data_IF_522597540245
#
_entry.id   IF_522597540245
#
_cell.length_a   1.000
_cell.length_b   1.000
_cell.length_c   1.000
_cell.angle_alpha   90.00
_cell.angle_beta   90.00
_cell.angle_gamma   90.00
#
_symmetry.space_group_name_H-M   'P 1'
#
loop_
_entity.id
_entity.type
_entity.pdbx_description
1 polymer ?
#
# COMPACT_ATOMS: atom_id res chain seq x y z
N UNK A 1 2.92 11.89 26.70
CA UNK A 1 4.07 12.76 24.95
C UNK A 1 3.82 13.80 24.72
N UNK A 2 4.40 14.71 24.85
CA UNK A 2 3.73 16.16 24.57
C UNK A 2 3.51 15.88 22.69
N UNK A 3 1.87 16.83 22.89
CA UNK A 3 1.70 16.68 20.85
C UNK A 3 2.68 17.36 20.39
N UNK A 4 3.28 18.47 20.36
CA UNK A 4 4.55 18.82 19.67
C UNK A 4 5.61 18.09 19.25
N UNK A 5 6.10 17.33 20.16
CA UNK A 5 7.18 16.35 19.96
C UNK A 5 6.52 14.69 18.87
N UNK A 6 5.17 14.68 19.43
CA UNK A 6 5.05 13.43 18.46
C UNK A 6 4.57 14.10 16.96
N UNK A 7 4.17 15.55 16.68
CA UNK A 7 3.97 15.77 15.43
C UNK A 7 5.41 16.20 15.17
N UNK A 8 6.15 16.39 15.46
CA UNK A 8 7.72 16.37 14.90
C UNK A 8 8.05 14.92 14.71
N UNK A 9 7.92 13.66 15.79
CA UNK A 9 8.30 12.42 14.95
C UNK A 9 7.82 11.87 13.54
N UNK A 10 6.56 12.68 13.31
CA UNK A 10 5.78 12.01 12.08
C UNK A 10 6.34 12.71 11.19
N UNK A 11 6.31 14.00 11.36
CA UNK A 11 7.35 14.48 10.10
C UNK A 11 8.38 14.50 9.45
N UNK A 12 9.52 14.11 10.50
CA UNK A 12 10.97 13.59 10.38
C UNK A 12 10.76 12.24 9.55
N UNK A 13 9.35 11.60 10.06
CA UNK A 13 9.80 10.42 9.58
C UNK A 13 8.83 10.67 8.46
N UNK A 14 8.31 11.08 7.58
CA UNK A 14 7.59 11.31 6.24
C UNK A 14 8.61 12.36 5.45
N UNK A 15 9.54 13.01 5.83
CA UNK A 15 10.72 13.29 5.21
C UNK A 15 11.95 12.31 4.73
N UNK A 16 11.98 11.56 5.70
CA UNK A 16 13.04 10.34 5.47
C UNK A 16 12.59 9.47 4.77
N UNK A 17 11.05 8.97 4.79
CA UNK A 17 10.45 7.87 3.87
C UNK A 17 10.54 8.76 2.25
N UNK A 18 10.13 9.76 2.16
CA UNK A 18 10.06 10.17 0.75
C UNK A 18 11.56 10.47 0.35
N UNK A 19 12.53 10.68 0.79
CA UNK A 19 13.88 10.48 0.00
C UNK A 19 13.98 9.07 0.17
N UNK A 20 14.08 8.04 1.03
CA UNK A 20 14.25 7.07 0.88
C UNK A 20 13.49 6.15 -0.75
N UNK A 21 12.28 6.91 -0.95
CA UNK A 21 11.57 6.81 -2.39
C UNK A 21 12.22 6.45 -2.75
N UNK A 22 12.46 7.89 -3.21
CA UNK A 22 12.97 8.99 -4.67
C UNK A 22 14.52 8.16 -5.21
N UNK A 23 15.16 7.91 -3.67
CA UNK A 23 16.70 7.24 -4.10
C UNK A 23 16.27 5.83 -4.45
N UNK A 24 15.20 4.67 -4.23
CA UNK A 24 15.16 3.75 -4.37
C UNK A 24 15.03 3.99 -6.02
N UNK A 25 14.09 4.57 -6.22
CA UNK A 25 13.75 5.15 -7.96
C UNK A 25 15.51 5.84 -8.39
N UNK A 26 16.44 6.36 -7.94
CA UNK A 26 17.25 6.62 -8.41
C UNK A 26 18.37 5.29 -8.61
N UNK A 27 18.55 4.30 -7.37
CA UNK A 27 19.00 2.84 -7.34
C UNK A 27 18.27 1.98 -8.43
N UNK A 28 17.20 2.43 -8.85
CA UNK A 28 16.65 0.89 -10.39
C UNK A 28 15.27 1.20 -9.90
N UNK A 29 14.30 1.38 -9.01
CA UNK A 29 13.52 0.98 -8.97
C UNK A 29 12.57 1.74 -10.15
N UNK A 30 11.11 0.87 -10.65
CA UNK A 30 10.54 2.29 -11.50
C UNK A 30 10.53 3.30 -11.28
N UNK A 31 10.40 4.27 -11.89
CA UNK A 31 9.89 6.02 -12.18
C UNK A 31 8.41 5.75 -11.14
N UNK A 32 8.25 6.90 -10.49
CA UNK A 32 7.26 7.23 -9.09
C UNK A 32 6.80 5.88 -8.66
N UNK A 33 7.13 5.07 -8.88
CA UNK A 33 7.54 3.87 -7.60
C UNK A 33 8.04 3.34 -6.95
N UNK A 34 8.97 4.08 -6.32
CA UNK A 34 9.96 4.12 -5.10
C UNK A 34 9.23 3.34 -4.39
N UNK A 35 8.61 3.42 -3.44
CA UNK A 35 7.76 2.71 -2.18
C UNK A 35 6.38 2.30 -2.72
N UNK A 36 5.79 1.52 -3.07
CA UNK A 36 4.48 1.47 -3.66
C UNK A 36 4.17 0.09 -2.97
N UNK A 37 3.21 -0.04 -2.18
CA UNK A 37 2.95 -1.60 -1.39
C UNK A 37 2.13 -2.73 -2.45
N UNK A 38 1.05 -1.82 -3.19
CA UNK A 38 0.45 -2.51 -4.01
C UNK A 38 1.10 -3.11 -4.77
N UNK A 39 1.52 -2.25 -5.60
CA UNK A 39 2.81 -3.25 -7.24
C UNK A 39 3.83 -3.93 -6.57
N UNK A 40 3.98 -3.25 -5.13
CA UNK A 40 5.53 -4.59 -4.55
C UNK A 40 4.83 -5.96 -4.24
N UNK A 41 3.65 -6.07 -3.57
CA UNK A 41 2.91 -6.94 -3.55
C UNK A 41 2.24 -8.29 -5.03
N UNK A 42 1.80 -7.14 -5.97
CA UNK A 42 1.65 -7.45 -6.89
C UNK A 42 3.05 -8.62 -7.69
N UNK A 43 3.55 -7.50 -7.59
CA UNK A 43 4.96 -8.19 -8.29
C UNK A 43 5.66 -9.36 -6.97
N UNK A 44 5.44 -9.28 -5.90
CA UNK A 44 5.97 -10.58 -5.14
C UNK A 44 4.96 -11.68 -5.83
N UNK A 45 3.37 -11.57 -5.56
CA UNK A 45 2.61 -12.59 -5.87
C UNK A 45 3.04 -12.76 -7.57
N UNK A 46 3.45 -12.46 -8.26
CA UNK A 46 4.09 -12.83 -9.65
C UNK A 46 5.34 -13.77 -9.55
N UNK A 47 6.07 -12.88 -8.90
CA UNK A 47 7.49 -13.97 -8.55
C UNK A 47 7.13 -15.49 -7.83
N UNK A 48 6.18 -15.23 -6.75
CA UNK A 48 5.66 -16.65 -6.25
C UNK A 48 5.18 -17.85 -7.00
N UNK A 49 4.61 -17.19 -8.49
CA UNK A 49 4.23 -18.05 -9.94
C UNK A 49 2.78 -17.93 -9.24
N UNK A 50 1.92 -17.12 -8.64
CA UNK A 50 0.58 -16.62 -8.30
C UNK A 50 -0.54 -15.97 -9.49
N UNK A 51 0.51 -15.48 -10.16
CA UNK A 51 -0.12 -14.86 -11.68
C UNK A 51 1.35 -14.95 -12.76
N UNK A 52 0.54 -14.85 -14.24
CA UNK A 52 1.41 -15.34 -15.71
C UNK A 52 2.18 -14.06 -16.07
N UNK A 53 2.07 -12.50 -15.76
CA UNK A 53 2.10 -11.30 -15.66
C UNK A 53 3.14 -11.42 -16.17
N UNK A 54 4.07 -11.72 -16.85
CA UNK A 54 5.72 -11.61 -17.04
C UNK A 54 6.33 -10.31 -16.74
N UNK A 55 6.00 -9.15 -17.32
CA UNK A 55 5.89 -7.44 -16.79
C UNK A 55 6.12 -7.54 -15.57
N UNK A 56 5.82 -8.40 -14.28
CA UNK A 56 5.47 -7.84 -12.81
C UNK A 56 5.67 -9.14 -12.42
N UNK A 57 6.77 -9.53 -12.62
CA UNK A 57 7.21 -10.76 -11.58
C UNK A 57 8.83 -10.57 -11.11
N UNK A 58 8.56 -10.11 -9.62
CA UNK A 58 9.71 -9.92 -8.93
C UNK A 58 9.62 -10.02 -7.43
N UNK A 59 10.11 -10.88 -6.43
CA UNK A 59 10.01 -10.62 -5.16
C UNK A 59 10.61 -9.49 -4.48
N UNK A 60 9.55 -8.42 -3.83
CA UNK A 60 10.22 -7.37 -3.38
C UNK A 60 10.73 -7.55 -2.05
N UNK A 61 12.33 -7.04 -2.39
CA UNK A 61 13.25 -6.76 -0.47
C UNK A 61 12.16 -5.66 0.40
N UNK A 62 11.61 -4.69 -0.43
CA UNK A 62 11.04 -3.47 0.17
C UNK A 62 9.94 -4.32 1.29
N UNK A 63 8.99 -4.92 0.77
CA UNK A 63 7.34 -5.69 1.41
C UNK A 63 8.30 -6.50 2.64
N UNK A 64 9.15 -7.57 2.35
CA UNK A 64 9.71 -8.19 3.40
C UNK A 64 11.13 -7.38 4.86
N UNK A 65 11.37 -6.50 4.53
CA UNK A 65 11.72 -5.16 5.27
C UNK A 65 10.68 -4.18 5.88
N UNK A 66 10.12 -4.08 5.47
CA UNK A 66 9.21 -3.64 6.05
C UNK A 66 8.50 -4.21 6.83
N UNK A 67 7.73 -5.72 6.66
CA UNK A 67 7.51 -6.17 7.89
C UNK A 67 8.68 -6.73 8.91
N UNK A 68 9.34 -6.79 8.51
CA UNK A 68 10.27 -7.03 9.47
C UNK A 68 10.78 -5.97 10.32
N UNK A 69 10.93 -4.77 9.70
CA UNK A 69 11.42 -3.75 10.40
C UNK A 69 10.14 -3.10 11.50
N UNK A 70 9.09 -3.74 11.22
CA UNK A 70 7.96 -3.07 11.82
C UNK A 70 8.04 -4.05 12.60
N UNK A 71 8.09 -5.45 12.84
CA UNK A 71 8.63 -6.29 13.44
C UNK A 71 9.25 -6.52 14.81
N UNK A 72 10.68 -5.93 13.89
CA UNK A 72 11.88 -5.84 14.75
C UNK A 72 11.59 -4.48 16.03
N UNK A 73 11.20 -3.51 15.70
CA UNK A 73 11.01 -2.35 16.32
C UNK A 73 9.56 -2.33 17.63
N UNK A 74 8.33 -3.53 17.37
CA UNK A 74 7.33 -3.66 18.08
C UNK A 74 7.59 -4.70 19.29
N UNK A 75 8.70 -5.74 19.14
CA UNK A 75 9.79 -6.69 19.74
C UNK A 75 10.58 -5.58 20.61
N UNK A 76 11.29 -4.99 20.19
CA UNK A 76 12.18 -4.07 21.13
C UNK A 76 11.48 -3.08 21.65
N UNK A 77 10.42 -2.77 21.85
CA UNK A 77 9.52 -1.57 22.43
C UNK A 77 8.48 -2.16 23.41
N UNK A 78 8.54 -3.63 23.11
CA UNK A 78 7.04 -4.58 23.89
C UNK A 78 5.77 -3.93 23.55
N UNK A 79 5.64 -3.43 21.79
CA UNK A 79 4.29 -3.21 21.23
C UNK A 79 3.98 -4.65 21.27
N UNK A 80 4.78 -5.92 20.52
CA UNK A 80 4.41 -7.08 20.04
C UNK A 80 3.15 -7.19 20.58
N UNK A 81 2.06 -7.39 19.98
CA UNK A 81 0.91 -8.42 20.55
C UNK A 81 -0.23 -9.20 19.32
N UNK A 82 0.20 -10.69 19.54
CA UNK A 82 -0.14 -11.32 18.71
C UNK A 82 -2.00 -11.22 19.14
N UNK A 83 -2.86 -10.86 18.46
CA UNK A 83 -4.40 -10.48 18.16
C UNK A 83 -4.96 -11.07 16.89
N UNK A 84 -6.30 -11.73 16.81
CA UNK A 84 -7.26 -11.60 15.46
C UNK A 84 -8.22 -12.24 15.73
N UNK A 85 -8.96 -12.61 15.00
CA UNK A 85 -10.22 -13.29 15.25
C UNK A 85 -11.69 -12.42 14.24
N UNK A 86 -11.23 -10.85 14.46
CA UNK A 86 -12.25 -9.85 13.91
C UNK A 86 -12.47 -10.21 12.36
N UNK A 87 -13.32 -10.86 11.87
CA UNK A 87 -14.30 -11.01 10.84
C UNK A 87 -13.19 -11.73 9.77
N UNK A 88 -12.35 -12.33 10.13
CA UNK A 88 -11.34 -12.55 8.61
C UNK A 88 -11.66 -12.96 7.71
N UNK A 89 -12.89 -13.05 7.31
CA UNK A 89 -13.66 -13.71 5.51
C UNK A 89 -13.79 -11.71 4.97
N UNK A 90 -14.61 -10.96 5.94
CA UNK A 90 -14.91 -9.41 5.78
C UNK A 90 -13.54 -8.41 5.12
N UNK A 91 -12.49 -8.87 6.30
CA UNK A 91 -11.20 -8.12 5.96
C UNK A 91 -10.37 -9.06 4.82
N UNK A 92 -10.53 -10.14 4.37
CA UNK A 92 -10.17 -10.57 3.30
C UNK A 92 -10.56 -10.16 2.02
N UNK A 93 -11.67 -10.12 1.99
CA UNK A 93 -12.40 -9.24 0.78
C UNK A 93 -12.74 -8.07 0.58
N UNK A 94 -12.19 -7.39 1.73
CA UNK A 94 -12.19 -6.39 1.39
C UNK A 94 -10.79 -5.65 1.63
N UNK A 95 -9.99 -6.42 1.49
CA UNK A 95 -7.92 -6.49 1.03
C UNK A 95 -8.11 -7.00 -0.26
N UNK A 96 -9.22 -8.07 -0.61
CA UNK A 96 -8.79 -8.38 -2.22
C UNK A 96 -9.14 -7.23 -2.96
N UNK A 97 -10.82 -6.49 -2.82
CA UNK A 97 -11.21 -5.10 -2.94
C UNK A 97 -10.25 -4.11 -3.59
N UNK A 98 -9.53 -3.52 -1.99
CA UNK A 98 -8.53 -2.38 -2.30
C UNK A 98 -7.40 -2.95 -3.20
N UNK A 99 -7.14 -4.14 -3.58
CA UNK A 99 -6.10 -4.43 -4.27
C UNK A 99 -6.90 -3.93 -6.11
N UNK A 100 -7.63 -4.75 -6.13
CA UNK A 100 -8.56 -3.85 -7.44
C UNK A 100 -8.42 -2.82 -7.56
N UNK A 101 -8.94 -2.21 -6.74
CA UNK A 101 -8.95 -0.58 -6.38
C UNK A 101 -7.50 0.12 -6.85
N UNK A 102 -6.50 -0.59 -5.94
CA UNK A 102 -4.86 -0.32 -6.68
C UNK A 102 -4.65 -0.68 -7.45
N UNK A 103 -4.52 -1.77 -8.52
CA UNK A 103 -4.24 -1.99 -9.83
C UNK A 103 -5.47 -1.08 -10.90
N UNK A 104 -6.38 -0.66 -10.70
CA UNK A 104 -7.33 0.17 -11.39
C UNK A 104 -6.38 1.19 -11.62
N UNK A 105 -6.23 2.16 -10.76
CA UNK A 105 -5.05 3.61 -10.43
C UNK A 105 -3.33 2.89 -10.55
N UNK A 106 -3.05 2.08 -10.79
CA UNK A 106 -2.08 1.30 -10.53
C UNK A 106 -1.19 2.08 -9.50
N UNK A 107 -1.76 1.96 -8.69
CA UNK A 107 -0.90 2.37 -7.05
C UNK A 107 -1.70 2.27 -6.20
N UNK A 108 -1.21 2.15 -4.74
CA UNK A 108 -1.58 2.52 -3.43
C UNK A 108 -1.27 3.83 -3.16
N UNK A 109 -2.42 4.43 -1.83
CA UNK A 109 -2.22 5.74 -1.74
C UNK A 109 -1.33 6.53 -1.42
N UNK A 110 0.36 5.64 -0.52
CA UNK A 110 1.45 6.23 -0.82
C UNK A 110 2.54 6.56 -2.25
N UNK A 111 1.68 5.31 -3.26
CA UNK A 111 2.60 5.67 -4.19
C UNK A 111 1.56 6.84 -5.11
N UNK A 112 0.22 7.45 -4.91
CA UNK A 112 -0.60 8.47 -5.01
C UNK A 112 0.23 10.04 -4.53
N UNK A 113 1.09 9.34 -3.49
CA UNK A 113 1.61 11.02 -3.20
C UNK A 113 3.27 10.93 -3.56
N UNK A 114 3.73 9.71 -3.96
CA UNK A 114 4.96 9.93 -5.28
C UNK A 114 4.78 10.48 -6.39
N UNK A 115 3.79 9.73 -6.79
CA UNK A 115 2.91 10.18 -8.45
C UNK A 115 3.56 11.60 -8.41
N UNK A 116 2.76 12.39 -7.62
CA UNK A 116 2.30 13.66 -7.38
C UNK A 116 3.66 14.48 -7.41
N UNK A 117 4.73 13.82 -5.79
CA UNK A 117 5.58 14.16 -6.22
C UNK A 117 6.81 14.37 -7.51
N UNK A 118 6.62 13.27 -8.46
CA UNK A 118 6.95 13.07 -9.82
C UNK A 118 6.14 14.14 -10.49
N UNK A 119 5.40 14.79 -10.42
CA UNK A 119 4.73 16.02 -11.59
C UNK A 119 3.42 14.84 -12.34
N UNK A 120 2.93 14.06 -11.53
CA UNK A 120 1.92 13.18 -12.65
C UNK A 120 0.61 13.69 -11.97
N UNK A 121 -0.22 14.35 -12.94
CA UNK A 121 -1.15 15.52 -12.49
C UNK A 121 -2.17 14.23 -12.40
N UNK A 122 -2.24 12.66 -13.07
CA UNK A 122 -3.63 11.83 -12.89
C UNK A 122 -4.04 11.68 -11.20
N UNK A 123 -2.78 12.04 -10.84
CA UNK A 123 -2.61 11.53 -9.44
C UNK A 123 -3.46 12.47 -8.21
N UNK A 124 -3.78 13.81 -8.63
CA UNK A 124 -4.54 14.63 -8.26
C UNK A 124 -6.20 13.47 -8.32
N UNK A 125 -6.72 13.51 -9.70
CA UNK A 125 -7.74 12.81 -9.87
C UNK A 125 -7.79 11.65 -8.81
N UNK A 126 -6.64 10.68 -8.56
CA UNK A 126 -6.78 9.53 -7.95
C UNK A 126 -7.11 10.02 -6.34
N UNK A 127 -6.28 11.25 -5.94
CA UNK A 127 -6.20 11.89 -4.74
C UNK A 127 -8.05 12.40 -4.42
N UNK A 128 -8.39 12.58 -5.58
CA UNK A 128 -9.94 13.38 -5.06
C UNK A 128 -10.78 12.35 -4.91
N UNK A 129 -10.54 11.13 -5.37
CA UNK A 129 -11.13 9.57 -5.62
C UNK A 129 -10.97 9.18 -3.80
N UNK A 130 -9.61 9.24 -3.75
CA UNK A 130 -9.40 8.65 -2.45
C UNK A 130 -9.98 9.29 -1.22
N UNK A 131 -10.00 10.66 -1.58
CA UNK A 131 -10.89 11.30 -0.06
C UNK A 131 -12.26 11.11 -0.34
N UNK A 132 -13.01 11.29 -1.60
CA UNK A 132 -14.63 10.95 -2.02
C UNK A 132 -14.67 9.55 -0.90
N UNK A 133 -13.93 8.49 -1.75
CA UNK A 133 -14.72 6.53 -0.51
C UNK A 133 -13.92 7.59 0.97
N UNK A 134 -12.77 7.32 1.22
CA UNK A 134 -12.79 7.56 2.66
C UNK A 134 -13.94 8.45 3.42
N UNK A 135 -14.47 9.77 2.67
CA UNK A 135 -15.79 9.82 3.39
C UNK A 135 -17.05 9.11 3.63
N UNK A 136 -16.99 8.67 2.20
CA UNK A 136 -18.13 7.31 2.28
C UNK A 136 -17.99 6.52 3.46
N UNK A 137 -16.51 5.71 3.76
CA UNK A 137 -16.26 5.10 4.98
C UNK A 137 -16.57 5.67 6.56
N UNK A 138 -16.29 7.16 6.18
CA UNK A 138 -16.57 8.07 7.58
C UNK A 138 -18.02 8.06 7.81
N UNK A 139 -18.83 8.14 6.89
CA UNK A 139 -20.17 7.83 7.38
C UNK A 139 -20.44 6.73 7.99
N UNK A 140 -20.18 5.34 7.27
CA UNK A 140 -20.26 3.99 7.91
C UNK A 140 -19.78 4.13 9.13
N UNK A 141 -18.71 5.04 9.72
CA UNK A 141 -18.24 4.71 11.12
C UNK A 141 -19.32 5.93 11.56
N UNK A 142 -19.07 7.04 11.62
CA UNK A 142 -20.35 7.09 12.27
C UNK A 142 -21.54 7.11 12.43
N UNK A 143 -22.45 5.76 11.11
CA UNK A 143 -23.28 5.10 11.99
C UNK A 143 -23.27 4.00 12.91
N UNK A 144 -22.03 3.43 13.46
CA UNK A 144 -21.50 2.21 14.16
C UNK A 144 -21.00 0.99 13.62
N UNK A 145 -20.46 1.29 12.36
CA UNK A 145 -19.92 0.12 11.79
C UNK A 145 -18.80 -0.16 12.31
N UNK A 146 -18.33 -1.49 12.65
CA UNK A 146 -17.15 -2.45 13.20
C UNK A 146 -17.07 -3.64 12.65
N UNK A 147 -15.87 -4.16 12.66
CA UNK A 147 -15.64 -5.74 12.25
C UNK A 147 -15.34 -6.35 13.83
N UNK A 148 -16.22 -5.99 14.68
CA UNK A 148 -16.04 -6.33 16.09
C UNK A 148 -14.63 -6.50 16.98
N UNK A 149 -14.11 -7.20 17.55
CA UNK A 149 -12.94 -6.76 18.88
C UNK A 149 -12.05 -8.23 17.97
N UNK A 150 -11.09 -7.99 18.02
CA UNK A 150 -9.85 -8.91 18.23
C UNK A 150 -9.59 -9.23 19.11
N UNK A 151 -9.48 -10.88 19.60
CA UNK A 151 -9.11 -11.37 21.06
C UNK A 151 -7.24 -11.45 20.84
N UNK A 152 -6.88 -11.75 22.18
CA UNK A 152 -5.66 -12.13 22.12
C UNK A 152 -5.57 -13.89 21.82
N UNK A 153 -4.22 -14.17 21.18
CA UNK A 153 -3.79 -15.29 20.59
C UNK A 153 -2.91 -16.21 21.51
N UNK A 154 -2.57 -17.28 20.50
CA UNK A 154 -0.94 -17.84 20.93
C UNK A 154 0.22 -16.87 20.28
N UNK A 155 1.03 -16.34 21.07
CA UNK A 155 2.63 -15.64 20.34
C UNK A 155 2.92 -16.31 18.81
N UNK A 156 2.75 -17.58 18.85
CA UNK A 156 3.18 -18.23 18.22
C UNK A 156 2.51 -18.07 16.61
N UNK A 157 1.16 -17.72 16.90
CA UNK A 157 0.55 -16.73 15.39
C UNK A 157 0.75 -15.38 15.27
N UNK A 158 1.24 -14.95 16.06
CA UNK A 158 1.41 -13.30 15.82
C UNK A 158 2.96 -13.60 14.86
N UNK A 159 4.05 -14.38 15.52
CA UNK A 159 5.37 -14.69 14.42
C UNK A 159 4.69 -15.08 13.36
N UNK A 160 3.92 -15.74 12.83
CA UNK A 160 3.70 -16.33 11.41
C UNK A 160 4.09 -15.43 10.29
N UNK A 161 3.21 -14.39 10.64
CA UNK A 161 3.94 -13.86 9.24
C UNK A 161 5.18 -13.20 8.93
N UNK A 162 5.37 -12.53 10.07
CA UNK A 162 7.29 -12.68 10.04
C UNK A 162 7.72 -13.43 9.28
N UNK A 163 7.39 -14.91 9.79
CA UNK A 163 8.12 -15.72 9.44
C UNK A 163 8.24 -15.83 7.93
N UNK A 164 7.10 -15.68 7.37
CA UNK A 164 6.88 -16.34 6.11
C UNK A 164 7.39 -15.24 5.31
N UNK A 165 7.57 -14.20 5.94
CA UNK A 165 8.90 -13.11 5.24
C UNK A 165 9.94 -13.62 4.63
N UNK A 166 10.44 -14.37 5.95
CA UNK A 166 12.00 -14.92 6.23
C UNK A 166 11.92 -15.91 4.69
N UNK A 167 11.36 -16.64 4.77
CA UNK A 167 10.49 -17.66 4.07
C UNK A 167 10.79 -17.10 2.54
N UNK A 168 10.31 -16.11 2.54
CA UNK A 168 10.01 -15.38 0.89
C UNK A 168 11.42 -14.58 0.75
N UNK A 169 12.13 -14.58 1.70
CA UNK A 169 13.49 -13.60 1.73
C UNK A 169 14.27 -14.64 0.90
N UNK A 170 14.49 -15.88 1.35
CA UNK A 170 15.25 -17.27 1.28
C UNK A 170 14.92 -17.56 -0.13
N UNK A 171 13.30 -17.65 -0.27
CA UNK A 171 13.20 -18.03 -2.32
C UNK A 171 13.84 -16.92 -2.67
N UNK A 172 13.29 -15.87 -2.44
CA UNK A 172 14.80 -14.52 -3.32
C UNK A 172 15.80 -15.22 -3.51
N UNK A 173 16.64 -15.48 -2.52
CA UNK A 173 17.87 -15.28 -2.32
C UNK A 173 18.35 -16.79 -3.42
N UNK A 174 17.20 -17.92 -3.24
CA UNK A 174 17.95 -19.12 -3.63
C UNK A 174 17.42 -19.28 -4.55
N UNK A 175 16.97 -18.62 -5.42
CA UNK A 175 15.97 -18.44 -6.88
C UNK A 175 15.92 -19.51 -7.25
N UNK A 176 14.87 -20.43 -6.47
CA UNK A 176 14.90 -21.85 -7.46
C UNK A 176 14.05 -21.41 -8.74
N UNK A 177 13.52 -23.04 -9.59
CA UNK A 177 13.14 -22.66 -10.42
C UNK A 177 11.54 -22.52 -10.34
N UNK A 178 11.18 -22.52 -9.72
CA UNK A 178 9.48 -22.20 -9.38
C UNK A 178 9.31 -20.37 -8.73
N UNK A 179 10.62 -20.02 -9.04
CA UNK A 179 10.51 -18.80 -8.68
C UNK A 179 10.41 -17.87 -10.06
N UNK A 180 9.83 -17.13 -10.23
CA UNK A 180 9.63 -16.21 -11.77
C UNK A 180 10.16 -14.69 -11.11
N UNK A 181 11.04 -14.82 -12.75
CA UNK A 181 11.89 -12.88 -12.83
C UNK A 181 11.50 -12.52 -13.75
N UNK A 182 10.91 -11.09 -13.84
CA UNK A 182 10.37 -10.24 -15.38
C UNK A 182 11.89 -10.32 -15.95
N UNK A 183 11.98 -10.74 -17.28
CA UNK A 183 13.54 -10.80 -18.34
C UNK A 183 13.88 -8.89 -18.10
N UNK A 184 15.10 -8.95 -18.71
CA UNK A 184 15.60 -7.68 -18.51
C UNK A 184 14.74 -7.12 -19.48
N UNK A 185 14.46 -5.48 -19.82
CA UNK A 185 13.50 -4.84 -20.51
C UNK A 185 11.90 -5.40 -20.50
N UNK A 186 11.71 -6.56 -20.05
CA UNK A 186 10.56 -6.95 -20.00
C UNK A 186 9.45 -6.18 -19.38
N UNK A 187 9.66 -4.94 -18.40
CA UNK A 187 8.12 -4.51 -17.61
C UNK A 187 8.99 -3.77 -16.22
N UNK A 188 8.09 -3.14 -15.69
CA UNK A 188 8.62 -2.91 -14.17
C UNK A 188 8.97 -3.70 -12.96
N UNK A 189 9.14 -5.28 -13.07
CA UNK A 189 9.16 -6.30 -12.46
C UNK A 189 11.10 -6.72 -12.84
N UNK A 190 11.88 -6.26 -14.09
CA UNK A 190 13.29 -6.15 -14.06
C UNK A 190 13.59 -5.20 -13.80
N UNK A 191 12.77 -3.92 -13.09
CA UNK A 191 13.64 -2.46 -12.52
C UNK A 191 13.57 -2.40 -10.84
N UNK A 192 14.79 -3.07 -10.50
CA UNK A 192 14.57 -2.80 -8.98
C UNK A 192 16.27 -2.47 -8.69
N UNK A 193 16.04 -1.98 -7.39
CA UNK A 193 16.95 -1.45 -6.98
C UNK A 193 17.96 -2.79 -6.28
N UNK A 194 19.47 -2.84 -6.13
CA UNK A 194 20.04 -4.18 -5.18
C UNK A 194 19.81 -4.69 -3.95
N UNK A 195 19.58 -5.90 -3.91
CA UNK A 195 18.47 -6.55 -2.98
C UNK A 195 18.82 -6.17 -1.36
N UNK A 196 20.07 -5.67 -0.94
CA UNK A 196 20.42 -5.10 0.60
C UNK A 196 20.13 -3.58 0.59
N UNK A 197 19.94 -3.52 -0.53
CA UNK A 197 19.49 -1.41 -0.75
C UNK A 197 17.72 -1.63 -0.31
N UNK A 198 17.36 -2.13 -1.12
CA UNK A 198 15.66 -2.39 -1.13
C UNK A 198 15.29 -2.94 0.25
N UNK A 199 16.13 -4.28 0.80
CA UNK A 199 15.61 -4.71 1.73
C UNK A 199 15.95 -3.63 3.24
N UNK A 200 17.57 -2.61 3.21
CA UNK A 200 17.54 -1.50 4.10
C UNK A 200 16.18 -0.87 4.14
N UNK A 201 16.41 -0.43 2.76
CA UNK A 201 14.99 0.62 3.14
C UNK A 201 14.07 0.46 3.48
N UNK A 202 13.44 -0.96 3.00
CA UNK A 202 12.07 -1.46 4.04
C UNK A 202 12.14 -1.55 5.25
N UNK A 203 13.13 -2.29 5.80
CA UNK A 203 13.68 -2.27 7.41
C UNK A 203 13.25 -0.76 7.74
N UNK A 204 13.71 0.59 7.45
CA UNK A 204 13.77 1.78 7.79
C UNK A 204 12.30 2.02 7.98
N UNK A 205 11.55 2.18 6.87
CA UNK A 205 10.50 2.53 6.73
C UNK A 205 9.50 1.80 7.37
N UNK A 206 9.84 0.27 7.50
CA UNK A 206 9.10 -0.08 8.38
C UNK A 206 9.17 0.29 9.57
N UNK A 207 10.06 0.12 10.27
CA UNK A 207 10.62 0.63 11.87
C UNK A 207 9.97 2.10 11.91
N UNK A 208 10.11 3.08 11.12
CA UNK A 208 9.59 4.42 11.13
C UNK A 208 7.75 4.21 11.36
N UNK A 209 6.82 3.81 10.29
CA UNK A 209 5.75 3.80 9.93
C UNK A 209 5.26 2.85 11.04
N UNK A 210 5.97 2.01 11.90
CA UNK A 210 5.26 1.23 13.10
C UNK A 210 5.44 2.39 14.53
N UNK A 211 6.76 3.52 14.84
CA UNK A 211 6.61 4.12 15.37
C UNK A 211 5.76 5.77 15.63
N UNK A 212 5.24 6.00 14.18
CA UNK A 212 4.65 6.72 13.70
C UNK A 212 3.60 6.31 13.79
N UNK A 213 3.03 5.59 13.59
CA UNK A 213 1.52 4.49 13.18
C UNK A 213 1.26 5.43 12.12
N UNK A 214 1.58 5.34 10.88
CA UNK A 214 1.58 6.15 9.96
C UNK A 214 0.69 5.60 8.99
N UNK A 215 -0.39 6.44 8.44
CA UNK A 215 -1.48 5.67 7.86
C UNK A 215 -2.42 6.64 6.90
N UNK A 216 -2.36 6.65 5.72
CA UNK A 216 -2.70 7.55 4.20
C UNK A 216 -4.04 7.96 4.78
N UNK A 217 -5.08 6.39 5.31
CA UNK A 217 -6.63 6.81 5.53
C UNK A 217 -6.56 7.41 6.42
N UNK A 218 -5.89 7.36 7.66
CA UNK A 218 -5.55 7.92 9.15
C UNK A 218 -5.57 9.30 8.71
N UNK A 219 -5.02 9.88 7.99
CA UNK A 219 -4.78 11.38 8.14
C UNK A 219 -5.94 11.70 7.28
N UNK A 220 -6.37 11.45 6.56
CA UNK A 220 -7.72 12.33 6.39
C UNK A 220 -8.82 11.81 7.47
N UNK A 221 -9.28 10.83 7.37
CA UNK A 221 -10.00 10.27 8.25
C UNK A 221 -10.00 11.15 9.96
N UNK A 222 -8.97 10.80 10.31
CA UNK A 222 -8.80 11.54 11.15
C UNK A 222 -9.00 12.90 11.34
N UNK A 223 -8.47 13.95 10.37
CA UNK A 223 -9.07 15.28 9.89
C UNK A 223 -10.84 15.30 9.88
N UNK A 224 -11.51 14.55 9.44
CA UNK A 224 -12.56 14.64 9.38
C UNK A 224 -13.71 14.32 10.77
N UNK A 225 -13.44 13.26 11.29
CA UNK A 225 -13.49 12.56 12.70
C UNK A 225 -13.39 13.50 14.00
N UNK A 226 -11.92 13.82 13.76
CA UNK A 226 -11.50 14.51 15.08
C UNK A 226 -10.59 15.63 15.04
N UNK A 227 -10.78 16.43 13.84
CA UNK A 227 -9.69 17.44 13.35
C UNK A 227 -8.31 17.28 13.74
N UNK A 228 -8.06 16.67 13.89
CA UNK A 228 -6.66 16.06 14.33
C UNK A 228 -5.33 15.75 12.87
N UNK A 229 -4.39 16.73 12.46
CA UNK A 229 -4.24 16.71 11.13
C UNK A 229 -2.69 15.64 11.39
N UNK A 230 -2.44 15.26 12.07
CA UNK A 230 -1.01 14.73 12.89
C UNK A 230 -0.64 13.47 11.74
N UNK A 231 -1.44 12.86 11.54
CA UNK A 231 -0.92 11.58 10.37
C UNK A 231 -0.87 12.75 8.76
N UNK A 232 -1.71 13.60 8.58
CA UNK A 232 -1.80 13.79 7.25
C UNK A 232 -0.46 15.08 7.12
N UNK A 233 0.50 15.50 8.06
CA UNK A 233 1.26 16.14 8.32
C UNK A 233 2.84 14.94 8.06
N UNK A 234 2.76 14.15 8.29
CA UNK A 234 3.55 12.87 7.70
C UNK A 234 3.12 12.78 6.18
N UNK A 235 1.73 12.84 5.91
CA UNK A 235 2.10 12.60 4.72
C UNK A 235 2.70 14.08 3.31
N UNK A 236 2.49 14.78 3.78
CA UNK A 236 2.54 16.30 3.55
C UNK A 236 4.10 16.37 3.49
N UNK A 237 4.81 15.66 4.45
CA UNK A 237 6.30 15.50 4.70
C UNK A 237 6.92 14.47 3.61
N UNK A 238 5.94 13.32 3.33
CA UNK A 238 6.59 12.46 2.61
C UNK A 238 6.67 13.59 0.89
N UNK A 239 5.93 14.21 0.70
CA UNK A 239 5.05 14.72 -0.79
C UNK A 239 6.71 15.64 -0.96
N UNK A 240 6.57 16.82 0.50
CA UNK A 240 7.43 17.62 -0.27
C UNK A 240 8.76 17.31 0.13
N UNK A 241 9.41 16.44 0.97
CA UNK A 241 11.05 15.57 0.44
C UNK A 241 10.72 15.21 -0.73
N UNK A 242 10.04 14.27 -1.34
CA UNK A 242 10.01 13.63 -2.68
C UNK A 242 10.06 14.08 -3.66
N UNK A 243 9.04 15.04 -3.83
CA UNK A 243 9.13 16.47 -4.68
C UNK A 243 10.59 17.13 -4.72
N UNK A 244 11.13 17.81 -3.53
CA UNK A 244 12.59 18.30 -3.99
C UNK A 244 13.39 17.15 -4.16
N UNK A 245 13.54 15.62 -3.78
CA UNK A 245 14.73 14.80 -4.32
C UNK A 245 14.65 14.53 -5.75
N UNK A 246 13.13 14.59 -6.31
CA UNK A 246 13.04 14.17 -7.61
C UNK A 246 13.72 15.76 -8.42
N UNK A 247 13.13 16.78 -7.87
CA UNK A 247 13.84 17.92 -8.67
C UNK A 247 15.34 17.73 -8.55
N UNK A 248 15.95 17.68 -6.92
CA UNK A 248 17.55 17.36 -7.04
C UNK A 248 18.32 16.49 -8.30
N UNK A 249 17.70 15.36 -8.31
CA UNK A 249 18.00 14.19 -9.18
C UNK A 249 17.68 14.66 -10.19
N UNK A 250 17.01 15.44 -11.16
CA UNK A 250 16.14 15.57 -12.29
C UNK A 250 17.32 16.48 -13.43
N UNK A 251 17.95 17.60 -11.87
CA UNK A 251 18.86 18.69 -12.65
C UNK A 251 20.11 18.20 -12.76
N UNK A 252 20.50 17.24 -11.57
CA UNK A 252 22.04 16.34 -11.16
C UNK A 252 22.31 15.16 -12.00
N UNK A 253 21.84 14.81 -12.66
CA UNK A 253 21.72 13.23 -13.41
C UNK A 253 20.91 13.55 -14.57
N UNK A 254 21.18 12.58 -15.56
CA UNK A 254 20.38 12.48 -16.69
C UNK A 254 19.20 11.78 -17.35
N UNK A 255 18.52 11.25 -15.71
CA UNK A 255 17.33 10.56 -15.67
C UNK A 255 16.49 11.60 -15.15
N UNK A 256 15.48 11.56 -16.00
CA UNK A 256 13.45 12.43 -15.65
C UNK A 256 13.15 11.88 -14.16
N UNK A 257 13.31 12.34 -13.07
CA UNK A 257 12.40 12.42 -12.07
C UNK A 257 11.02 12.89 -11.72
N UNK A 258 11.61 14.26 -12.49
CA UNK A 258 10.17 14.50 -12.39
C UNK A 258 9.82 15.41 -13.80
N UNK A 259 8.40 15.24 -13.93
CA UNK A 259 7.38 15.45 -15.17
C UNK A 259 6.32 16.08 -14.96
N UNK A 260 5.83 16.92 -15.20
CA UNK A 260 4.56 17.67 -14.73
C UNK A 260 3.80 18.22 -16.11
N UNK A 261 3.01 16.59 -16.14
CA UNK A 261 2.25 16.63 -17.06
C UNK A 261 0.86 15.17 -16.83
N UNK A 262 -0.23 15.17 -17.49
CA UNK A 262 -1.00 14.32 -17.35
C UNK A 262 -0.37 12.96 -18.09
N UNK A 263 0.21 13.35 -19.27
CA UNK A 263 0.33 12.29 -19.87
C UNK A 263 1.90 12.22 -20.30
N UNK A 264 2.43 10.65 -20.58
CA UNK A 264 4.01 10.38 -20.46
C UNK A 264 4.52 9.60 -19.49
N UNK A 265 3.48 9.74 -18.39
CA UNK A 265 3.72 9.48 -17.02
C UNK A 265 4.29 8.08 -16.83
N UNK A 266 5.25 7.44 -16.11
CA UNK A 266 5.78 6.51 -15.97
C UNK A 266 4.48 5.27 -15.38
N UNK A 267 4.35 3.97 -15.70
CA UNK A 267 3.99 3.09 -15.27
C UNK A 267 2.03 3.94 -14.83
N UNK A 268 1.86 4.56 -15.44
CA UNK A 268 0.50 5.72 -15.23
C UNK A 268 -0.34 5.30 -16.94
N UNK A 269 -1.64 5.81 -16.23
CA UNK A 269 -2.52 6.15 -17.38
C UNK A 269 -3.51 7.40 -17.41
N UNK A 270 -3.69 7.74 -18.42
CA UNK A 270 -4.76 8.99 -18.43
C UNK A 270 -6.22 9.56 -18.50
N UNK A 271 -6.51 7.84 -18.06
CA UNK A 271 -8.26 7.75 -18.15
C UNK A 271 -8.49 8.19 -16.33
N UNK A 272 -8.61 9.54 -16.53
CA UNK A 272 -9.40 10.18 -14.93
C UNK A 272 -10.03 9.64 -14.34
N UNK A 273 -11.86 9.05 -15.05
CA UNK A 273 -12.63 8.74 -14.23
C UNK A 273 -12.33 7.26 -13.50
N UNK A 274 -11.40 6.03 -14.12
CA UNK A 274 -11.16 4.64 -13.40
C UNK A 274 -9.69 5.39 -12.61
N UNK A 275 -9.10 6.16 -12.96
CA UNK A 275 -7.95 7.00 -11.67
C UNK A 275 -9.09 7.13 -10.84
N UNK A 276 -9.89 8.20 -10.52
CA UNK A 276 -10.92 8.74 -9.36
C UNK A 276 -11.60 7.15 -8.44
N UNK A 277 -12.65 6.84 -9.52
CA UNK A 277 -13.44 4.98 -9.05
C UNK A 277 -12.36 4.19 -8.85
N UNK A 278 -11.43 3.80 -9.14
CA UNK A 278 -10.18 2.79 -8.16
C UNK A 278 -10.07 3.33 -7.20
N UNK A 279 -9.52 4.65 -6.61
CA UNK A 279 -9.21 5.25 -5.88
C UNK A 279 -10.29 5.72 -4.73
N UNK A 280 -11.61 5.68 -5.46
CA UNK A 280 -12.78 5.78 -4.39
C UNK A 280 -12.84 4.32 -3.86
N UNK A 281 -12.97 3.29 -4.47
CA UNK A 281 -13.26 1.74 -4.16
C UNK A 281 -11.67 1.82 -2.78
N UNK A 282 -10.62 2.03 -3.05
CA UNK A 282 -9.35 2.25 -2.03
C UNK A 282 -9.72 2.91 -0.71
N UNK A 283 -10.17 3.98 -1.13
CA UNK A 283 -10.76 5.07 0.53
C UNK A 283 -11.24 3.97 0.94
N UNK A 284 -12.67 4.11 0.04
CA UNK A 284 -13.50 3.37 0.87
C UNK A 284 -12.86 2.26 1.67
N UNK A 285 -12.79 1.31 0.92
CA UNK A 285 -12.61 -0.44 1.54
C UNK A 285 -11.49 -0.10 2.69
N UNK A 286 -10.14 1.00 2.48
CA UNK A 286 -9.59 1.08 3.62
C UNK A 286 -10.06 1.24 4.86
N UNK A 287 -10.80 2.62 4.62
CA UNK A 287 -11.60 2.94 6.07
C UNK A 287 -12.16 2.11 6.55
N UNK A 288 -12.87 1.08 5.97
CA UNK A 288 -14.07 -0.23 6.57
C UNK A 288 -12.89 -1.16 7.13
N UNK A 289 -11.50 -1.35 6.65
CA UNK A 289 -10.51 -2.17 7.18
C UNK A 289 -9.66 -1.59 8.78
N UNK A 290 -9.48 -0.23 8.21
CA UNK A 290 -9.12 0.78 9.98
C UNK A 290 -7.79 0.72 9.42
N UNK A 291 -7.15 0.94 7.87
CA UNK A 291 -6.13 1.08 8.07
C UNK A 291 -5.86 1.48 6.21
N UNK A 292 -4.77 1.61 5.78
CA UNK A 292 -4.55 1.79 4.43
C UNK A 292 -3.09 0.22 4.14
N UNK A 293 -2.98 -0.15 2.99
CA UNK A 293 -1.93 -1.49 2.94
C UNK A 293 -0.80 -1.29 3.58
N UNK A 294 0.00 -0.01 3.38
CA UNK A 294 1.17 0.18 4.18
C UNK A 294 0.73 -0.53 6.16
N UNK A 295 -0.37 0.16 5.86
CA UNK A 295 -0.53 0.06 8.00
C UNK A 295 -1.38 -1.19 8.18
N UNK A 296 -1.57 -2.20 6.88
CA UNK A 296 -1.96 -3.58 6.89
C UNK A 296 -0.77 -4.43 7.36
N UNK A 297 0.37 -4.31 6.25
CA UNK A 297 1.46 -4.55 6.55
C UNK A 297 2.69 -4.35 7.59
N UNK A 298 2.37 -2.85 8.32
CA UNK A 298 2.88 -2.79 9.29
C UNK A 298 2.50 -3.64 10.88
N UNK A 299 1.01 -3.48 10.17
CA UNK A 299 0.12 -3.91 11.73
C UNK A 299 0.18 -5.95 11.85
N UNK A 300 0.90 -6.28 10.62
CA UNK A 300 0.73 -8.11 10.58
C UNK A 300 2.41 -8.11 10.85
N UNK A 301 3.14 -7.19 10.89
CA UNK A 301 4.72 -7.41 11.77
C UNK A 301 4.39 -7.03 13.46
N UNK A 302 3.38 -6.13 13.68
CA UNK A 302 3.06 -6.15 15.09
C UNK A 302 2.64 -7.35 15.75
N UNK A 303 2.06 -8.33 14.93
CA UNK A 303 1.28 -9.40 15.54
C UNK A 303 0.26 -9.98 14.95
N UNK A 304 -0.80 -8.49 14.02
CA UNK A 304 -2.41 -8.44 14.29
C UNK A 304 -2.23 -9.93 13.20
N UNK A 305 -2.36 -10.75 13.18
CA UNK A 305 -3.48 -11.94 12.21
C UNK A 305 -4.86 -11.39 11.35
N UNK A 306 -5.54 -10.62 12.19
CA UNK A 306 -6.84 -9.93 10.99
C UNK A 306 -5.70 -9.33 10.04
N UNK A 307 -5.06 -8.34 10.71
CA UNK A 307 -3.86 -7.57 8.99
C UNK A 307 -3.32 -8.57 8.02
N UNK A 308 -2.62 -9.72 8.41
CA UNK A 308 -2.12 -10.64 7.88
C UNK A 308 -3.27 -11.11 7.04
N UNK A 309 -4.55 -11.38 7.03
CA UNK A 309 -5.48 -11.80 6.11
C UNK A 309 -5.85 -10.71 5.31
N UNK A 310 -5.87 -9.57 5.93
CA UNK A 310 -5.96 -8.49 5.34
C UNK A 310 -5.22 -8.33 3.95
N UNK A 311 -3.40 -8.51 4.42
CA UNK A 311 -2.42 -8.61 3.20
C UNK A 311 -2.83 -10.03 2.46
N UNK A 312 -3.13 -10.89 3.31
CA UNK A 312 -3.50 -11.93 1.87
C UNK A 312 -4.41 -12.00 1.07
N UNK A 313 -5.70 -10.81 1.18
CA UNK A 313 -6.59 -10.56 0.81
C UNK A 313 -6.10 -9.83 -0.63
N UNK A 314 -5.22 -8.82 0.05
CA UNK A 314 -4.34 -8.21 -1.63
C UNK A 314 -3.80 -9.17 -2.11
N UNK A 315 -2.92 -9.99 -1.69
CA UNK A 315 -1.81 -10.36 -2.54
C UNK A 315 -2.55 -11.28 -3.54
N UNK A 316 -4.11 -12.21 -2.79
CA UNK A 316 -5.04 -12.96 -3.94
C UNK A 316 -5.54 -12.11 -4.87
N UNK A 317 -6.02 -10.50 -4.81
CA UNK A 317 -6.45 -9.68 -5.14
C UNK A 317 -5.63 -9.79 -6.43
N UNK A 318 -4.29 -9.07 -5.83
CA UNK A 318 -3.35 -9.35 -7.16
C UNK A 318 -3.36 -10.46 -8.16
N UNK A 319 -3.53 -11.69 -7.63
CA UNK A 319 -3.17 -12.64 -8.91
C UNK A 319 -4.08 -12.59 -9.32
N UNK A 320 -5.70 -12.30 -8.60
CA UNK A 320 -6.34 -12.25 -9.55
C UNK A 320 -6.50 -11.28 -10.41
N UNK A 321 -6.37 -10.15 -10.44
CA UNK A 321 -6.75 -9.31 -10.95
C UNK A 321 -5.65 -9.23 -12.88
N UNK A 322 -4.35 -10.15 -12.40
CA UNK A 322 -3.53 -10.21 -13.64
C UNK A 322 -3.90 -11.91 -14.54
N UNK A 323 -4.52 -12.89 -13.63
CA UNK A 323 -4.74 -13.76 -14.13
C UNK A 323 -6.39 -13.41 -15.05
N UNK A 324 -7.10 -12.82 -14.65
CA UNK A 324 -8.47 -11.95 -15.57
C UNK A 324 -7.90 -10.93 -15.91
N UNK A 325 -7.08 -10.48 -16.02
CA UNK A 325 -7.20 -9.28 -16.97
C UNK A 325 -8.09 -8.14 -16.45
N UNK A 326 -7.73 -8.07 -15.39
CA UNK A 326 -8.65 -6.27 -14.16
C UNK A 326 -7.57 -5.64 -14.17
N UNK A 327 -6.59 -5.89 -14.09
CA UNK A 327 -5.13 -4.75 -14.26
C UNK A 327 -5.50 -3.91 -15.23
N UNK A 328 -5.31 -3.08 -14.78
CA UNK A 328 -4.75 -1.41 -15.43
C UNK A 328 -3.35 -1.56 -16.42
N UNK A 329 -3.05 -0.93 -17.42
CA UNK A 329 -1.77 -0.58 -18.42
C UNK A 329 -1.51 1.10 -17.98
N UNK A 330 -0.17 1.16 -19.10
CA UNK A 330 0.00 2.47 -18.89
C UNK A 330 -1.02 3.13 -20.35
N UNK A 331 -1.37 1.73 -21.35
CA UNK A 331 -2.36 2.22 -22.18
C UNK A 331 -3.79 2.32 -21.74
N UNK A 332 -4.11 2.23 -20.03
CA UNK A 332 -5.52 2.45 -20.15
C UNK A 332 -6.37 1.12 -18.90
N UNK A 333 -7.61 1.31 -18.62
CA UNK A 333 -7.78 0.55 -17.89
C UNK A 333 -8.91 -0.27 -18.81
N UNK A 334 -8.80 -1.38 -18.33
CA UNK A 334 -9.39 -3.08 -18.82
C UNK A 334 -10.76 -3.06 -18.80
N UNK A 335 -11.70 -3.22 -19.89
CA UNK A 335 -13.13 -3.50 -19.46
C UNK A 335 -13.67 -4.49 -18.37
N UNK A 336 -12.73 -5.26 -18.33
CA UNK A 336 -12.84 -6.85 -16.91
C UNK A 336 -12.79 -5.63 -15.64
N UNK A 337 -11.32 -4.66 -15.63
CA UNK A 337 -11.04 -3.92 -15.15
C UNK A 337 -12.12 -3.08 -14.19
N UNK A 338 -12.80 -2.43 -15.13
CA UNK A 338 -13.92 -1.63 -15.28
C UNK A 338 -14.72 -2.12 -14.15
N UNK A 339 -15.70 -2.73 -14.49
CA UNK A 339 -16.61 -4.02 -14.44
C UNK A 339 -16.54 -4.55 -12.50
N UNK A 340 -15.03 -5.12 -12.60
CA UNK A 340 -14.52 -5.28 -11.35
C UNK A 340 -14.48 -4.10 -10.04
N UNK A 341 -13.78 -2.93 -10.69
CA UNK A 341 -14.05 -1.92 -9.64
C UNK A 341 -15.93 -1.11 -8.97
N UNK A 342 -16.36 -2.23 -10.03
CA UNK A 342 -18.18 -0.94 -10.01
C UNK A 342 -18.18 -2.68 -8.82
N UNK A 343 -18.40 -3.64 -9.61
CA UNK A 343 -18.72 -4.82 -8.18
C UNK A 343 -18.35 -4.50 -6.87
N UNK A 344 -16.55 -4.33 -7.26
CA UNK A 344 -16.27 -3.82 -5.83
C UNK A 344 -16.92 -2.80 -4.66
N UNK A 345 -16.87 -1.28 -5.29
CA UNK A 345 -17.63 -0.20 -4.68
C UNK A 345 -19.00 -0.82 -4.35
N UNK A 346 -19.93 -2.17 -4.80
CA UNK A 346 -21.28 -2.39 -4.60
C UNK A 346 -20.93 -2.97 -3.54
N UNK A 347 -20.12 -4.35 -3.43
CA UNK A 347 -19.77 -5.60 -2.96
C UNK A 347 -19.25 -4.72 -1.18
N UNK A 348 -18.12 -3.68 -1.26
CA UNK A 348 -17.53 -2.94 -0.03
C UNK A 348 -18.67 -2.13 0.34
N UNK A 349 -19.65 -1.01 -0.53
CA UNK A 349 -21.16 -0.94 0.44
C UNK A 349 -21.85 -1.79 0.70
N UNK A 350 -22.22 -2.42 0.10
CA UNK A 350 -22.62 -4.35 1.34
C UNK A 350 -22.50 -4.34 2.13
N UNK A 351 -20.93 -4.70 2.40
CA UNK A 351 -20.33 -4.93 4.05
C UNK A 351 -20.82 -3.85 4.76
N UNK A 352 -20.37 -2.30 4.01
CA UNK A 352 -20.65 -1.56 5.20
C UNK A 352 -22.02 -1.51 6.21
N UNK A 353 -22.88 -1.51 4.94
CA UNK A 353 -24.45 -1.88 5.09
C UNK A 353 -24.63 -2.76 6.30
N UNK A 354 -24.19 -3.94 6.05
CA UNK A 354 -24.79 -5.15 6.93
C UNK A 354 -23.80 -4.87 8.36
N UNK A 355 -22.80 -4.64 8.63
CA UNK A 355 -22.05 -4.48 9.85
C UNK A 355 -22.49 -2.74 10.16
N UNK A 356 -22.74 -2.22 9.77
CA UNK A 356 -23.88 -1.25 10.65
C UNK A 356 -25.02 -1.79 11.01
N UNK A 357 -25.86 -1.90 9.99
CA UNK A 357 -27.54 -1.61 10.50
C UNK A 357 -27.94 -3.44 10.48
N UNK A 358 -27.03 -4.16 10.42
CA UNK A 358 -27.94 -5.25 11.01
C UNK A 358 -28.20 -5.30 12.50
N UNK A 359 -29.58 -5.42 13.18
CA UNK A 359 -29.45 -5.66 14.16
C UNK A 359 -29.02 -6.74 14.84
N UNK A 360 -28.49 -5.94 16.27
CA UNK A 360 -27.76 -7.48 16.95
C UNK A 360 -29.22 -8.55 17.25
N UNK A 361 -28.96 -9.45 16.37
CA UNK A 361 -29.62 -10.55 16.91
C UNK A 361 -29.10 -11.12 18.50
#
# INVERSE_FOLDING_TARGET
MNIKRERLHIVIAGLIIGVIASLLVFFGNPANMGFCIACFLRDTAGGLGLHRAAAVQYIRPEIIGLVLGSFGIALFKGEFSAKGGSAPLTRFVLGFFVMIGCLMFLGCPLRMILRLAGGDLNALLGGLGFVLGILAGVFFLKKGYSLKRSYSMARLEGFLFPAIQVVVFILLVAAPAFIYFTEAGGGPGAKHAAVLISLAAGLIVGALAQRTRLCMVGGIRDVVLFREPKLLMGFGAILISALVCNLILTGATDGTYFHLAFEGQPIAHTDGLWNCLGMVLVGFGCVLLGGCPLRQLVLSGEGSSDSAVTVLGLIVGAAFAHNFGLASSAEGPTANGKIAVVIGLVVVAAIGCLNTFRKKA
#
